data_IF_288082571694
#
_entry.id   IF_288082571694
#
_cell.length_a   1.000
_cell.length_b   1.000
_cell.length_c   1.000
_cell.angle_alpha   90.00
_cell.angle_beta   90.00
_cell.angle_gamma   90.00
#
_symmetry.space_group_name_H-M   'P 1'
#
loop_
_entity.id
_entity.type
_entity.pdbx_description
1 polymer ?
#
# COMPACT_ATOMS: atom_id res chain seq x y z
N UNK A 1 4.99 22.97 22.54
CA UNK A 1 3.60 22.16 22.79
C UNK A 1 4.11 20.97 22.31
N UNK A 2 4.47 19.89 23.18
CA UNK A 2 4.31 18.27 22.58
C UNK A 2 2.78 17.84 21.83
N UNK A 3 3.08 17.40 20.97
CA UNK A 3 2.03 16.63 19.80
C UNK A 3 2.15 15.34 20.66
N UNK A 4 1.17 14.88 21.40
CA UNK A 4 1.21 13.52 21.78
C UNK A 4 1.15 12.64 20.40
N UNK A 5 2.35 11.98 19.71
CA UNK A 5 2.68 11.12 18.80
C UNK A 5 1.71 10.28 19.60
N UNK A 6 0.53 9.70 19.09
CA UNK A 6 0.03 8.41 19.39
C UNK A 6 0.89 6.89 19.31
N UNK A 7 1.32 6.38 20.08
CA UNK A 7 2.54 5.35 19.64
C UNK A 7 1.86 4.63 18.14
N UNK A 8 2.43 4.72 17.29
CA UNK A 8 1.62 3.66 15.89
C UNK A 8 2.01 2.66 16.04
N UNK A 9 1.92 1.80 17.02
CA UNK A 9 1.92 0.17 16.34
C UNK A 9 2.19 -0.41 15.11
N UNK A 10 3.88 -0.92 15.24
CA UNK A 10 3.96 -1.40 13.62
C UNK A 10 3.26 -2.40 13.46
N UNK A 11 2.32 -3.05 13.15
CA UNK A 11 2.29 -4.09 12.58
C UNK A 11 3.22 -5.04 11.76
N UNK A 12 3.74 -5.92 12.09
CA UNK A 12 4.50 -6.64 11.66
C UNK A 12 4.27 -7.98 11.55
N UNK A 13 3.54 -8.73 10.45
CA UNK A 13 3.03 -9.83 10.36
C UNK A 13 3.91 -10.82 9.29
N UNK A 14 4.18 -11.89 10.18
CA UNK A 14 4.77 -13.15 9.38
C UNK A 14 4.02 -14.18 8.96
N UNK A 15 4.10 -14.58 7.84
CA UNK A 15 3.16 -15.97 7.63
C UNK A 15 4.00 -17.04 6.11
N UNK A 16 3.67 -17.87 6.29
CA UNK A 16 4.45 -19.15 5.56
C UNK A 16 2.79 -19.33 4.69
N UNK A 17 2.78 -18.85 2.88
CA UNK A 17 2.34 -19.32 2.20
C UNK A 17 3.05 -20.45 1.86
N UNK A 18 2.10 -21.82 2.16
CA UNK A 18 2.37 -23.01 1.67
C UNK A 18 1.86 -23.81 0.22
N UNK A 19 1.37 -22.75 -0.54
CA UNK A 19 0.70 -22.89 -2.28
C UNK A 19 1.03 -21.61 -2.44
N UNK A 20 1.89 -21.01 -2.48
CA UNK A 20 2.09 -19.75 -3.32
C UNK A 20 3.75 -19.76 -4.05
N UNK A 21 3.84 -19.46 -5.16
CA UNK A 21 5.36 -19.30 -5.26
C UNK A 21 5.70 -17.79 -5.06
N UNK A 22 7.04 -17.79 -4.95
CA UNK A 22 7.82 -16.56 -4.31
C UNK A 22 7.50 -15.53 -5.43
N UNK A 23 7.85 -15.83 -6.08
CA UNK A 23 7.68 -15.09 -7.71
C UNK A 23 6.17 -14.94 -8.05
N UNK A 24 5.50 -15.46 -8.24
CA UNK A 24 3.95 -14.60 -8.05
C UNK A 24 3.30 -14.35 -7.25
N UNK A 25 3.63 -14.16 -5.88
CA UNK A 25 3.78 -13.30 -4.98
C UNK A 25 4.30 -11.95 -5.26
N UNK A 26 5.38 -11.76 -5.65
CA UNK A 26 6.39 -10.87 -6.05
C UNK A 26 5.63 -9.82 -7.30
N UNK A 27 4.85 -11.10 -8.71
CA UNK A 27 4.38 -10.10 -9.27
C UNK A 27 3.39 -9.88 -8.70
N UNK A 28 2.42 -10.48 -8.32
CA UNK A 28 0.45 -10.04 -7.37
C UNK A 28 1.17 -8.34 -6.57
N UNK A 29 2.24 -8.49 -5.43
CA UNK A 29 1.97 -7.01 -5.29
C UNK A 29 2.36 -6.34 -6.25
N UNK A 30 3.28 -6.23 -7.52
CA UNK A 30 3.77 -5.29 -8.14
C UNK A 30 2.80 -4.95 -9.34
N UNK A 31 1.84 -6.16 -9.80
CA UNK A 31 0.84 -5.67 -11.15
C UNK A 31 -0.46 -4.93 -10.75
N UNK A 32 -0.50 -2.90 -10.77
CA UNK A 32 -1.36 -2.34 -10.50
C UNK A 32 -3.09 -2.50 -11.31
N UNK A 33 -2.72 -3.51 -12.28
CA UNK A 33 -4.34 -3.34 -13.00
C UNK A 33 -4.61 -4.78 -12.19
N UNK A 34 -3.87 -5.92 -11.51
CA UNK A 34 -4.40 -6.83 -11.04
C UNK A 34 -4.49 -6.36 -9.45
N UNK A 35 -3.94 -5.44 -8.94
CA UNK A 35 -4.12 -4.86 -7.60
C UNK A 35 -5.87 -4.76 -7.36
N UNK A 36 -6.55 -4.45 -8.16
CA UNK A 36 -7.79 -3.63 -8.07
C UNK A 36 -8.99 -5.25 -8.54
N UNK A 37 -8.30 -6.57 -8.11
CA UNK A 37 -9.02 -7.11 -8.73
C UNK A 37 -8.80 -7.95 -6.83
N UNK A 38 -7.73 -8.15 -6.07
CA UNK A 38 -8.21 -8.65 -4.74
C UNK A 38 -7.82 -7.69 -4.01
N UNK A 39 -7.45 -6.68 -3.83
CA UNK A 39 -7.60 -5.35 -3.16
C UNK A 39 -9.18 -4.57 -2.91
N UNK A 40 -10.16 -5.11 -2.72
CA UNK A 40 -11.11 -4.48 -2.35
C UNK A 40 -11.56 -3.18 -1.72
N UNK A 41 -10.45 -2.99 -1.25
CA UNK A 41 -10.34 -1.04 -0.65
C UNK A 41 -10.08 -0.42 -1.76
N UNK A 42 -9.07 -0.98 -2.58
CA UNK A 42 -8.92 0.18 -3.96
C UNK A 42 -9.66 1.11 -4.50
N UNK A 43 -9.81 1.87 -4.27
CA UNK A 43 -10.58 3.02 -5.08
C UNK A 43 -9.72 3.61 -6.50
N UNK A 44 -8.34 3.74 -6.62
CA UNK A 44 -7.88 4.24 -7.13
C UNK A 44 -6.50 3.91 -6.91
N UNK A 45 -5.51 3.96 -8.11
CA UNK A 45 -3.65 3.43 -7.59
C UNK A 45 -3.37 3.18 -9.15
N UNK A 46 -2.06 4.10 -9.52
CA UNK A 46 -1.41 4.31 -10.44
C UNK A 46 -0.17 4.74 -10.59
N UNK A 47 1.19 4.35 -11.15
CA UNK A 47 2.24 5.26 -11.06
C UNK A 47 2.07 6.47 -11.92
N UNK A 48 3.14 7.34 -11.62
CA UNK A 48 2.76 8.65 -11.83
C UNK A 48 3.78 8.73 -12.50
N UNK A 49 5.33 8.08 -11.97
CA UNK A 49 6.84 8.65 -12.77
C UNK A 49 7.66 7.31 -12.25
N UNK A 50 8.58 7.14 -13.28
CA UNK A 50 10.03 6.40 -13.00
C UNK A 50 10.86 7.36 -12.17
N UNK A 51 11.76 6.96 -10.86
CA UNK A 51 13.24 7.33 -10.75
C UNK A 51 14.30 6.75 -11.01
N UNK A 52 14.25 5.26 -11.18
CA UNK A 52 14.95 4.52 -12.10
C UNK A 52 14.22 3.40 -12.10
N UNK A 53 14.89 2.16 -13.00
CA UNK A 53 14.56 0.94 -12.78
C UNK A 53 13.86 0.21 -11.87
N UNK A 54 13.97 0.48 -10.61
CA UNK A 54 13.40 -0.11 -9.58
C UNK A 54 12.88 0.66 -8.45
N UNK A 55 12.50 1.96 -8.59
CA UNK A 55 12.17 2.61 -7.64
C UNK A 55 11.28 3.52 -8.74
N UNK A 56 9.88 4.04 -7.94
CA UNK A 56 8.70 5.04 -8.94
C UNK A 56 8.20 5.43 -7.67
N UNK A 57 7.63 6.96 -8.23
CA UNK A 57 6.20 7.58 -7.75
C UNK A 57 5.05 6.87 -7.87
N UNK A 58 3.66 6.26 -6.69
CA UNK A 58 3.24 5.95 -7.30
C UNK A 58 1.30 7.07 -6.42
N UNK A 59 -0.11 6.89 -6.65
CA UNK A 59 -0.05 7.33 -6.13
C UNK A 59 -1.44 6.33 -5.36
N UNK A 60 -2.00 6.17 -4.77
CA UNK A 60 -2.84 5.20 -4.37
C UNK A 60 -4.20 5.77 -2.80
N UNK A 61 -5.37 5.70 -3.77
CA UNK A 61 -6.75 5.88 -3.02
C UNK A 61 -7.52 4.43 -2.31
N UNK A 62 -7.25 4.87 -1.15
CA UNK A 62 -8.36 3.75 -0.62
C UNK A 62 -10.00 4.30 0.15
N UNK A 63 -10.60 2.84 0.41
CA UNK A 63 -11.88 2.97 0.83
C UNK A 63 -11.93 3.17 2.30
N UNK A 64 -12.62 3.46 3.22
CA UNK A 64 -12.54 3.38 4.22
C UNK A 64 -13.95 3.32 4.99
N UNK A 65 -14.05 2.64 5.94
CA UNK A 65 -15.32 2.02 6.66
C UNK A 65 -16.13 3.70 6.64
N UNK A 66 -17.63 3.66 5.99
CA UNK A 66 -18.62 4.77 6.70
C UNK A 66 -18.54 4.42 7.70
N UNK A 67 -18.75 5.72 8.48
CA UNK A 67 -18.91 7.38 8.19
C UNK A 67 -17.23 7.91 7.49
N UNK A 68 -16.02 7.40 8.08
CA UNK A 68 -14.88 7.35 8.01
C UNK A 68 -14.46 8.30 6.65
N UNK A 69 -13.59 9.04 6.68
CA UNK A 69 -13.38 9.61 5.18
C UNK A 69 -12.39 8.64 4.45
N UNK A 70 -12.43 8.41 2.95
CA UNK A 70 -11.75 7.79 2.57
C UNK A 70 -10.15 8.53 2.47
N UNK A 71 -8.78 7.54 2.50
CA UNK A 71 -7.73 8.04 2.29
C UNK A 71 -7.01 7.89 1.20
N UNK A 72 -6.32 8.95 0.97
CA UNK A 72 -4.92 8.63 -0.28
C UNK A 72 -3.52 9.01 0.16
N UNK A 73 -2.85 8.53 -0.38
CA UNK A 73 -1.41 8.20 0.22
C UNK A 73 -0.46 8.39 -1.83
N UNK A 74 0.29 9.07 -1.64
CA UNK A 74 1.45 9.30 -2.60
C UNK A 74 2.72 8.88 -2.00
N UNK A 75 3.52 7.95 -2.57
CA UNK A 75 4.39 7.27 -2.34
C UNK A 75 5.48 6.79 -3.27
N UNK A 76 6.47 7.25 -2.95
CA UNK A 76 8.24 6.43 -3.17
C UNK A 76 8.18 4.79 -3.02
N UNK A 77 7.78 3.88 -4.00
CA UNK A 77 8.21 2.58 -4.03
C UNK A 77 9.88 2.47 -4.53
N UNK A 78 10.52 1.46 -4.21
CA UNK A 78 11.89 0.73 -4.09
C UNK A 78 11.60 -0.86 -4.14
N UNK A 79 11.92 -1.16 -5.10
CA UNK A 79 12.19 -2.93 -4.96
C UNK A 79 13.62 -3.56 -5.42
N UNK A 80 13.85 -4.70 -4.56
CA UNK A 80 15.16 -5.68 -5.06
C UNK A 80 14.78 -6.73 -5.03
N UNK A 81 15.18 -7.30 -5.86
CA UNK A 81 15.21 -8.84 -6.54
C UNK A 81 16.22 -9.23 -6.04
N UNK A 82 16.72 -10.52 -5.27
CA UNK A 82 17.81 -10.90 -4.70
C UNK A 82 18.26 -12.77 -4.95
N UNK A 83 17.21 -13.30 -5.90
CA UNK A 83 16.82 -13.94 -6.46
C UNK A 83 16.58 -15.48 -5.44
N UNK A 84 16.65 -15.64 -4.78
CA UNK A 84 15.89 -16.29 -2.99
C UNK A 84 15.00 -15.32 -2.05
N UNK A 85 15.21 -13.85 -2.19
CA UNK A 85 14.85 -12.86 -1.18
C UNK A 85 14.01 -11.50 -2.28
N UNK A 86 13.43 -11.07 -2.35
CA UNK A 86 12.60 -10.32 -3.00
C UNK A 86 11.86 -9.00 -2.12
N UNK A 87 12.39 -7.72 -2.37
CA UNK A 87 12.18 -6.64 -0.87
C UNK A 87 11.34 -5.74 -2.11
N UNK A 88 10.19 -5.16 -1.61
CA UNK A 88 9.49 -4.34 -1.88
C UNK A 88 9.38 -3.05 -0.54
N UNK A 89 9.87 -1.68 -0.55
CA UNK A 89 9.27 -0.69 0.37
C UNK A 89 8.79 0.12 -0.25
N UNK A 90 8.05 1.20 0.59
CA UNK A 90 7.46 2.74 0.29
C UNK A 90 7.46 3.08 1.11
N UNK A 91 7.28 4.28 0.98
CA UNK A 91 7.23 5.45 2.29
C UNK A 91 6.37 7.04 1.25
N UNK A 92 5.69 7.17 2.17
CA UNK A 92 4.99 8.93 1.73
C UNK A 92 6.25 9.67 0.91
N UNK A 93 5.75 10.58 -0.04
CA UNK A 93 6.34 11.40 -0.90
C UNK A 93 5.45 13.10 -0.50
N UNK A 94 6.48 14.11 -0.70
CA UNK A 94 4.94 15.31 -0.70
C UNK A 94 5.41 15.54 -2.62
N UNK A 95 4.24 15.18 -3.66
CA UNK A 95 4.68 15.61 -4.86
C UNK A 95 3.07 16.63 -5.30
N UNK A 96 4.05 17.39 -5.86
CA UNK A 96 3.11 18.61 -5.75
C UNK A 96 1.74 18.51 -7.04
N UNK A 97 1.94 17.51 -8.17
CA UNK A 97 1.15 17.39 -9.26
C UNK A 97 -0.01 16.49 -8.40
N UNK A 98 0.57 15.87 -7.48
CA UNK A 98 -0.67 15.09 -6.30
C UNK A 98 -1.05 16.09 -5.09
N UNK A 99 -2.10 16.92 -5.46
CA UNK A 99 -2.12 17.79 -4.03
C UNK A 99 -3.10 17.21 -3.21
N UNK A 100 -3.74 17.69 -2.27
CA UNK A 100 -4.53 16.97 -1.08
C UNK A 100 -5.76 17.11 -1.81
N UNK A 101 -6.97 16.23 -2.31
CA UNK A 101 -8.09 15.98 -2.74
C UNK A 101 -9.09 15.94 -2.16
N UNK A 102 -9.92 16.76 -2.39
CA UNK A 102 -11.45 16.92 -1.78
C UNK A 102 -11.92 15.30 -1.05
N UNK A 103 -12.92 15.42 0.19
CA UNK A 103 -13.45 13.93 0.44
C UNK A 103 -12.21 12.88 0.38
N UNK A 104 -10.74 13.32 0.59
CA UNK A 104 -10.02 11.94 1.30
C UNK A 104 -8.77 13.19 1.97
N UNK A 105 -8.75 12.62 3.21
CA UNK A 105 -7.63 12.85 4.00
C UNK A 105 -6.15 11.72 3.75
N UNK A 106 -5.29 12.77 3.54
CA UNK A 106 -3.88 12.36 3.10
C UNK A 106 -2.98 11.81 4.13
N UNK A 107 -3.00 10.51 3.95
CA UNK A 107 -2.04 9.88 5.00
C UNK A 107 -0.53 9.54 4.72
N UNK A 108 0.02 8.95 5.72
CA UNK A 108 1.37 9.24 5.55
C UNK A 108 1.98 7.92 5.72
N UNK A 109 2.34 7.28 5.08
CA UNK A 109 3.23 5.84 4.83
C UNK A 109 4.74 6.29 5.36
N UNK A 110 4.81 6.16 7.01
CA UNK A 110 6.37 6.42 6.97
C UNK A 110 7.35 4.89 7.10
N UNK A 111 6.77 3.73 6.64
CA UNK A 111 7.52 2.83 5.92
C UNK A 111 6.19 1.69 5.81
N UNK A 112 6.29 0.95 4.84
CA UNK A 112 5.29 0.04 4.24
C UNK A 112 6.21 -1.08 3.73
N UNK A 113 6.75 -2.12 4.45
CA UNK A 113 7.52 -3.16 3.45
C UNK A 113 6.64 -4.04 3.53
N UNK A 114 7.28 -5.16 2.13
CA UNK A 114 7.28 -6.79 1.64
C UNK A 114 8.44 -7.06 1.56
N UNK A 115 8.27 -8.55 2.57
CA UNK A 115 9.86 -9.25 2.34
C UNK A 115 9.16 -10.54 1.98
N UNK A 116 9.37 -11.32 0.70
CA UNK A 116 9.20 -12.45 0.66
C UNK A 116 10.22 -13.28 0.14
N UNK A 117 10.71 -14.28 1.05
CA UNK A 117 10.99 -15.40 1.20
C UNK A 117 11.30 -16.68 0.51
N UNK A 118 11.81 -17.17 -0.70
CA UNK A 118 11.58 -18.16 -1.35
C UNK A 118 11.94 -19.93 0.01
N UNK A 119 11.05 -20.76 0.23
CA UNK A 119 11.82 -22.13 0.74
C UNK A 119 11.46 -22.90 -0.24
N UNK A 120 10.46 -23.26 -1.30
CA UNK A 120 10.58 -24.12 -2.07
C UNK A 120 10.16 -23.73 -3.20
N UNK A 121 9.66 -24.38 -4.22
CA UNK A 121 9.28 -24.15 -5.06
C UNK A 121 7.33 -23.57 -5.58
N UNK A 122 6.59 -24.26 -4.24
CA UNK A 122 5.70 -23.34 -4.02
C UNK A 122 5.22 -23.25 -2.84
N UNK A 123 6.34 -22.92 -1.84
CA UNK A 123 6.17 -22.66 -0.66
C UNK A 123 6.99 -21.12 -0.81
N UNK A 124 6.61 -19.80 0.13
CA UNK A 124 6.90 -18.52 0.11
C UNK A 124 6.88 -18.28 1.76
N UNK A 125 7.87 -17.60 2.41
CA UNK A 125 7.44 -16.48 3.48
C UNK A 125 7.24 -15.47 3.43
N UNK A 126 6.17 -15.25 4.02
CA UNK A 126 6.34 -13.21 3.76
C UNK A 126 5.66 -12.98 4.91
N UNK A 127 6.64 -11.38 4.75
CA UNK A 127 6.77 -10.56 5.48
C UNK A 127 5.84 -9.47 5.79
N UNK A 128 5.07 -8.73 6.17
CA UNK A 128 4.79 -7.41 6.07
C UNK A 128 4.89 -7.00 7.00
N UNK A 129 5.18 -5.47 6.66
CA UNK A 129 5.69 -4.25 8.18
C UNK A 129 4.62 -3.11 7.53
N UNK A 130 4.40 -2.44 8.37
CA UNK A 130 3.29 -1.01 7.65
C UNK A 130 3.70 -0.36 9.67
N UNK A 131 4.01 1.25 9.01
CA UNK A 131 4.47 2.15 9.88
C UNK A 131 3.51 3.40 8.84
N UNK A 132 1.99 3.61 9.42
CA UNK A 132 1.00 4.47 8.39
C UNK A 132 0.36 5.57 9.66
N UNK A 133 0.74 6.64 9.43
CA UNK A 133 -0.20 7.77 10.08
C UNK A 133 -0.95 7.97 9.26
N UNK A 134 -2.55 6.91 9.53
CA UNK A 134 -3.84 7.76 8.54
C UNK A 134 -4.12 8.69 8.77
N UNK A 135 -4.14 9.64 9.66
CA UNK A 135 -4.19 10.90 9.59
C UNK A 135 -5.55 11.07 10.46
N UNK A 136 -6.09 12.61 10.39
CA UNK A 136 -7.47 12.43 11.34
C UNK A 136 -7.54 12.10 12.85
N UNK A 137 -8.31 12.30 13.51
CA UNK A 137 -8.41 12.49 15.15
C UNK A 137 -9.54 10.79 15.07
N UNK A 138 -8.61 9.49 14.57
CA UNK A 138 -9.33 8.16 14.67
C UNK A 138 -9.95 7.91 16.23
N UNK A 139 -10.90 7.61 16.28
CA UNK A 139 -11.49 6.48 17.26
C UNK A 139 -10.57 5.85 17.71
N UNK A 140 -10.15 5.38 19.14
CA UNK A 140 -9.63 4.86 19.87
C UNK A 140 -9.91 3.27 19.53
N UNK A 141 -11.00 3.11 19.66
CA UNK A 141 -11.51 1.52 18.57
C UNK A 141 -11.44 1.01 17.02
N UNK A 142 -11.37 2.26 16.46
CA UNK A 142 -10.47 1.89 15.19
C UNK A 142 -9.11 1.23 15.01
N UNK A 143 -8.10 2.35 15.68
CA UNK A 143 -6.85 1.92 15.99
C UNK A 143 -6.59 0.17 16.43
N UNK A 144 -7.43 -0.03 17.37
CA UNK A 144 -7.72 -1.33 17.85
C UNK A 144 -8.08 -2.61 17.04
N UNK A 145 -9.14 -2.37 16.06
CA UNK A 145 -9.60 -3.22 15.64
C UNK A 145 -9.06 -2.85 14.13
N UNK A 146 -8.78 -2.16 13.70
CA UNK A 146 -7.74 -2.44 12.26
C UNK A 146 -6.82 -3.28 12.21
N UNK A 147 -5.84 -3.32 13.50
CA UNK A 147 -4.95 -4.08 13.48
C UNK A 147 -5.15 -5.60 13.98
N UNK A 148 -6.38 -5.80 14.54
CA UNK A 148 -6.22 -7.63 14.90
C UNK A 148 -7.19 -8.07 13.72
N UNK A 149 -8.01 -7.47 13.01
CA UNK A 149 -8.57 -7.72 12.05
C UNK A 149 -8.73 -7.23 10.33
N UNK A 150 -8.24 -6.49 10.28
CA UNK A 150 -7.68 -6.23 8.81
C UNK A 150 -6.74 -6.49 8.61
N UNK A 151 -5.58 -6.62 8.55
CA UNK A 151 -4.30 -7.07 9.10
C UNK A 151 -4.73 -9.17 8.44
N UNK A 152 -5.06 -9.43 8.91
CA UNK A 152 -5.27 -11.29 8.74
C UNK A 152 -5.90 -11.09 7.72
N UNK A 153 -7.35 -10.19 7.40
CA UNK A 153 -7.92 -10.52 5.90
C UNK A 153 -7.12 -10.04 5.00
N UNK A 154 -6.31 -9.04 5.22
CA UNK A 154 -5.14 -8.45 3.76
C UNK A 154 -4.34 -9.55 3.68
N UNK A 155 -3.79 -10.31 4.24
CA UNK A 155 -3.16 -11.13 4.32
C UNK A 155 -3.61 -12.46 3.36
N UNK A 156 -4.82 -12.77 3.80
CA UNK A 156 -5.77 -13.89 3.17
C UNK A 156 -6.02 -13.51 1.96
N UNK A 157 -6.49 -12.09 1.37
CA UNK A 157 -6.41 -11.66 0.55
C UNK A 157 -5.36 -11.46 -0.86
N UNK A 158 -4.32 -11.11 -0.43
CA UNK A 158 -3.06 -11.42 -1.16
C UNK A 158 -3.15 -13.12 -1.44
N UNK A 159 -2.83 -14.01 -0.53
CA UNK A 159 -2.80 -15.44 -0.84
C UNK A 159 -4.04 -15.86 -1.68
N UNK A 160 -5.08 -15.34 -1.64
CA UNK A 160 -6.44 -15.63 -2.99
C UNK A 160 -5.61 -14.91 -3.97
N UNK A 161 -5.16 -14.05 -4.01
CA UNK A 161 -4.95 -13.18 -5.12
C UNK A 161 -3.98 -13.65 -6.30
N UNK A 162 -2.71 -14.27 -5.01
CA UNK A 162 -2.01 -15.01 -5.79
C UNK A 162 -2.21 -16.53 -6.62
N UNK A 163 -3.98 -17.10 -6.38
CA UNK A 163 -4.01 -18.07 -6.87
C UNK A 163 -4.62 -18.29 -8.13
N UNK A 164 -4.88 -16.76 -8.25
CA UNK A 164 -5.68 -16.26 -9.32
C UNK A 164 -4.77 -16.21 -10.58
N UNK A 165 -3.97 -15.68 -9.57
CA UNK A 165 -2.66 -14.35 -10.87
C UNK A 165 -2.36 -15.08 -12.31
N UNK A 166 -1.84 -16.07 -12.24
CA UNK A 166 -1.24 -16.74 -13.35
C UNK A 166 -2.74 -16.99 -14.53
N UNK A 167 -3.71 -17.21 -14.21
CA UNK A 167 -4.98 -17.45 -15.09
C UNK A 167 -5.59 -15.91 -15.69
N UNK A 168 -5.61 -15.12 -14.58
CA UNK A 168 -5.87 -13.79 -15.17
C UNK A 168 -4.81 -13.21 -15.96
N UNK A 169 -3.32 -13.30 -15.35
CA UNK A 169 -2.24 -12.55 -16.17
C UNK A 169 -2.24 -13.38 -17.93
N UNK A 170 -2.68 -14.43 -18.04
CA UNK A 170 -2.60 -14.92 -19.31
C UNK A 170 -3.83 -14.28 -20.34
N UNK A 171 -4.36 -13.26 -19.78
CA UNK A 171 -5.53 -13.00 -20.86
C UNK A 171 -5.16 -11.11 -20.42
N UNK A 172 -4.36 -10.50 -19.76
CA UNK A 172 -3.65 -9.45 -19.56
C UNK A 172 -2.70 -8.87 -19.20
N UNK A 173 -2.12 -8.75 -21.15
CA UNK A 173 -0.60 -8.54 -21.45
C UNK A 173 0.38 -9.57 -20.82
N UNK A 174 0.36 -10.80 -20.91
CA UNK A 174 1.17 -11.72 -19.96
C UNK A 174 2.46 -11.18 -19.91
N UNK A 175 3.09 -10.85 -20.79
CA UNK A 175 4.65 -10.64 -21.22
C UNK A 175 4.99 -9.11 -20.99
N UNK A 176 4.03 -8.59 -19.75
CA UNK A 176 3.85 -6.89 -19.64
C UNK A 176 3.80 -6.94 -18.29
N UNK A 177 5.45 -7.00 -17.75
CA UNK A 177 5.86 -7.13 -16.70
C UNK A 177 7.25 -6.02 -16.22
N UNK A 178 6.87 -4.68 -16.02
CA UNK A 178 7.73 -4.20 -16.42
C UNK A 178 9.00 -3.61 -14.70
N UNK A 179 8.30 -3.91 -13.91
CA UNK A 179 9.43 -4.45 -12.85
C UNK A 179 10.17 -5.56 -12.92
N UNK A 180 10.28 -6.57 -13.63
CA UNK A 180 10.95 -7.93 -13.93
C UNK A 180 11.84 -7.27 -15.17
N UNK A 181 11.17 -6.54 -16.47
CA UNK A 181 11.77 -6.11 -17.37
C UNK A 181 11.67 -4.58 -17.55
N UNK A 182 12.62 -4.28 -16.89
CA UNK A 182 12.29 -2.25 -16.91
C UNK A 182 12.96 -2.03 -18.26
N UNK A 183 13.30 -2.37 -19.62
CA UNK A 183 13.22 -2.00 -20.66
C UNK A 183 11.70 -2.08 -21.20
N UNK A 184 10.82 -2.31 -20.49
CA UNK A 184 9.13 -2.35 -21.04
C UNK A 184 8.36 -1.31 -20.30
N UNK A 185 9.31 0.14 -19.47
CA UNK A 185 8.84 1.06 -18.53
C UNK A 185 8.26 2.25 -19.76
N UNK A 186 7.58 2.74 -19.73
CA UNK A 186 6.94 3.87 -19.97
C UNK A 186 6.57 5.36 -19.48
N UNK A 187 6.81 5.04 -18.32
CA UNK A 187 6.23 6.01 -17.36
C UNK A 187 7.85 7.15 -17.37
N UNK A 188 6.95 8.18 -17.27
CA UNK A 188 7.90 9.39 -17.18
C UNK A 188 8.84 9.44 -16.61
N UNK A 189 10.04 9.93 -16.86
CA UNK A 189 10.96 10.29 -15.59
C UNK A 189 11.03 11.37 -14.44
N UNK A 190 11.01 11.46 -13.08
CA UNK A 190 10.80 12.29 -11.88
C UNK A 190 11.41 13.60 -12.49
N UNK A 191 10.43 14.53 -12.43
CA UNK A 191 10.98 15.82 -12.24
C UNK A 191 11.12 16.14 -10.63
N UNK A 192 12.74 16.34 -10.04
CA UNK A 192 13.09 16.67 -9.13
C UNK A 192 12.05 18.16 -8.37
N UNK A 193 11.67 18.83 -9.35
CA UNK A 193 11.09 20.04 -8.86
C UNK A 193 9.94 20.29 -8.49
N UNK A 194 9.28 18.76 -8.62
CA UNK A 194 7.98 17.97 -8.57
C UNK A 194 7.83 17.65 -6.69
N UNK A 195 8.70 17.08 -6.37
CA UNK A 195 9.59 16.55 -4.87
C UNK A 195 9.48 17.86 -4.11
N UNK A 196 8.51 18.08 -3.13
CA UNK A 196 8.64 18.85 -1.67
C UNK A 196 8.99 18.31 -0.77
N UNK A 197 9.77 19.24 0.23
CA UNK A 197 9.81 18.89 1.78
C UNK A 197 8.42 18.28 2.34
N UNK A 198 8.83 16.85 3.39
CA UNK A 198 7.80 16.33 4.04
C UNK A 198 6.88 17.31 5.28
N UNK A 199 7.85 18.30 6.01
CA UNK A 199 7.36 19.33 6.91
C UNK A 199 6.07 19.70 5.97
N UNK A 200 6.44 20.34 4.88
CA UNK A 200 4.57 21.02 4.82
C UNK A 200 3.89 20.13 4.69
N UNK A 201 3.43 19.13 4.63
CA UNK A 201 2.25 17.99 5.12
C UNK A 201 1.60 18.38 6.15
N UNK A 202 2.24 18.97 7.98
CA UNK A 202 1.87 19.59 8.88
C UNK A 202 1.41 20.96 8.41
N UNK A 203 1.54 21.71 7.56
CA UNK A 203 1.10 22.92 7.81
C UNK A 203 -0.31 23.33 6.47
N UNK A 204 -0.62 21.88 5.99
CA UNK A 204 -1.83 21.96 5.05
C UNK A 204 -2.80 21.20 5.83
N UNK A 205 -3.80 22.01 5.97
CA UNK A 205 -5.05 22.09 6.37
C UNK A 205 -5.33 21.20 8.06
N UNK A 206 -6.49 21.50 8.46
CA UNK A 206 -7.31 20.62 9.61
C UNK A 206 -7.25 19.82 9.90
N UNK A 207 -6.50 19.21 11.14
CA UNK A 207 -7.26 17.60 10.93
C UNK A 207 -8.62 17.74 11.18
N UNK A 208 -9.20 17.10 10.42
CA UNK A 208 -10.41 16.13 10.42
C UNK A 208 -10.63 15.48 11.59
N UNK A 209 -11.77 16.08 12.59
CA UNK A 209 -11.68 15.15 13.68
C UNK A 209 -12.98 14.30 13.49
N UNK A 210 -12.31 12.95 13.20
CA UNK A 210 -13.13 11.67 13.43
C UNK A 210 -13.76 11.10 14.92
N UNK A 211 -13.09 11.82 15.68
CA UNK A 211 -13.07 11.00 16.88
C UNK A 211 -14.33 10.71 17.99
N UNK A 212 -15.48 11.35 17.17
CA UNK A 212 -17.02 10.96 17.95
C UNK A 212 -17.88 9.92 16.79
N UNK A 213 -16.98 9.64 16.07
CA UNK A 213 -17.59 8.12 15.29
C UNK A 213 -17.75 6.56 16.06
N UNK A 214 -18.58 6.60 16.02
CA UNK A 214 -18.99 5.01 16.78
C UNK A 214 -18.57 3.85 16.15
N UNK A 215 -18.55 2.95 17.11
CA UNK A 215 -18.83 1.42 16.31
C UNK A 215 -19.53 0.72 15.42
N UNK A 216 -20.67 0.98 16.22
CA UNK A 216 -21.88 1.13 15.81
C UNK A 216 -22.72 1.49 14.52
N UNK A 217 -21.87 2.20 14.16
CA UNK A 217 -22.25 3.31 12.52
C UNK A 217 -21.06 2.66 11.53
N UNK A 218 -20.23 1.75 11.75
CA UNK A 218 -19.62 0.85 10.88
C UNK A 218 -20.11 -0.50 10.50
N UNK A 219 -20.51 -0.36 9.00
CA UNK A 219 -20.70 -1.85 8.55
C UNK A 219 -19.68 -2.58 8.76
N UNK A 220 -20.31 -4.19 9.32
CA UNK A 220 -18.80 -4.64 8.99
C UNK A 220 -18.56 -5.46 7.72
N UNK A 221 -19.36 -5.10 6.88
CA UNK A 221 -18.93 -5.42 5.44
C UNK A 221 -17.83 -5.03 5.14
N UNK A 222 -17.62 -3.31 5.84
CA UNK A 222 -16.52 -2.86 4.61
C UNK A 222 -15.11 -2.96 5.10
N UNK A 223 -15.01 -3.71 6.64
CA UNK A 223 -13.92 -4.01 7.09
C UNK A 223 -13.32 -4.84 6.21
#
# INVERSE_FOLDING_TARGET
MYVHRQLVQIPIIRTVYTDVKAETLYDVLHDPDYRKKWDHTMLEGHEICAINPNNDIGYYAMKCPSPLKNRDFVTQRSWLDLGSEFIIINHSVNYKEKPIRKGFIRGISYLTGYLIRKQDNQTCQFTYVAQSDPRGKLPSWVVNKLTHYLAPKVISRIQKGCKNYDSWKATHNPKYKPWLYPEQMTLPRIDMSSVQPMNDFGSLNSIDDESNVKEDEIDEEDI
#
